data_IF_815860251180
#
_entry.id   IF_815860251180
#
_cell.length_a   1.000
_cell.length_b   1.000
_cell.length_c   1.000
_cell.angle_alpha   90.00
_cell.angle_beta   90.00
_cell.angle_gamma   90.00
#
_symmetry.space_group_name_H-M   'P 1'
#
loop_
_entity.id
_entity.type
_entity.pdbx_description
1 polymer ?
#
# COMPACT_ATOMS: atom_id res chain seq x y z
N UNK A 1 16.01 -16.67 -52.51
CA UNK A 1 15.19 -16.56 -53.48
C UNK A 1 13.50 -17.24 -52.74
N UNK A 2 12.29 -16.38 -52.36
CA UNK A 2 11.29 -16.62 -51.56
C UNK A 2 10.39 -17.29 -52.11
N UNK A 3 10.02 -18.47 -52.08
CA UNK A 3 8.61 -19.80 -52.65
C UNK A 3 7.69 -18.73 -52.04
N UNK A 4 7.01 -17.74 -53.17
CA UNK A 4 5.68 -17.42 -52.92
C UNK A 4 5.35 -17.22 -54.44
N UNK A 5 6.12 -17.40 -55.46
CA UNK A 5 5.88 -17.00 -56.91
C UNK A 5 5.58 -18.36 -57.74
N UNK A 6 4.61 -19.50 -57.07
CA UNK A 6 4.97 -21.01 -58.13
C UNK A 6 3.15 -21.36 -58.11
N UNK A 7 2.62 -21.04 -56.96
CA UNK A 7 1.61 -21.30 -56.72
C UNK A 7 0.21 -20.41 -57.08
N UNK A 8 1.08 -19.14 -57.56
CA UNK A 8 -0.44 -18.16 -58.14
C UNK A 8 -0.30 -18.38 -59.67
N UNK A 9 0.56 -18.99 -60.47
CA UNK A 9 0.77 -19.19 -61.57
C UNK A 9 -0.05 -20.62 -62.41
N UNK A 10 -0.01 -21.41 -61.69
CA UNK A 10 -0.21 -23.29 -61.94
C UNK A 10 -2.11 -22.96 -61.17
N UNK A 11 -2.95 -21.58 -61.64
CA UNK A 11 -3.89 -22.55 -60.86
C UNK A 11 -5.02 -21.34 -61.89
N UNK A 12 -4.18 -20.66 -62.73
CA UNK A 12 -5.23 -20.65 -64.25
C UNK A 12 -5.70 -21.56 -65.05
N UNK A 13 -6.60 -22.37 -64.65
CA UNK A 13 -7.03 -23.62 -65.52
C UNK A 13 -8.44 -24.02 -64.60
N UNK A 14 -9.66 -23.45 -64.05
CA UNK A 14 -10.77 -23.87 -64.07
C UNK A 14 -11.70 -22.85 -64.40
N UNK A 15 -12.64 -22.68 -65.53
CA UNK A 15 -13.89 -21.92 -65.45
C UNK A 15 -14.66 -22.09 -64.67
N UNK A 16 -15.04 -21.08 -63.92
CA UNK A 16 -15.98 -20.95 -62.60
C UNK A 16 -16.22 -20.35 -61.35
N UNK A 17 -14.70 -20.67 -60.97
CA UNK A 17 -14.55 -20.07 -59.41
C UNK A 17 -14.25 -18.15 -59.88
N UNK A 18 -15.48 -17.77 -59.23
CA UNK A 18 -15.36 -16.56 -58.67
C UNK A 18 -14.42 -16.39 -57.57
N UNK A 19 -13.95 -14.68 -57.70
CA UNK A 19 -13.01 -14.39 -56.67
C UNK A 19 -13.67 -14.27 -55.46
N UNK A 20 -14.95 -14.52 -55.55
CA UNK A 20 -15.86 -14.84 -53.94
C UNK A 20 -15.57 -15.91 -53.55
N UNK A 21 -15.97 -16.82 -54.41
CA UNK A 21 -15.53 -18.07 -54.20
C UNK A 21 -14.28 -18.70 -54.01
N UNK A 22 -13.57 -18.11 -54.02
CA UNK A 22 -12.05 -18.83 -53.57
C UNK A 22 -11.27 -17.87 -52.33
N UNK A 23 -12.30 -15.97 -52.04
CA UNK A 23 -11.92 -15.81 -50.55
C UNK A 23 -12.82 -16.29 -49.88
N UNK A 24 -14.00 -17.34 -50.01
CA UNK A 24 -14.88 -17.53 -48.63
C UNK A 24 -13.88 -19.01 -48.60
N UNK A 25 -13.26 -20.03 -49.54
CA UNK A 25 -12.96 -21.03 -49.42
C UNK A 25 -11.19 -20.67 -48.71
N UNK A 26 -10.71 -20.10 -48.94
CA UNK A 26 -9.56 -19.36 -47.76
C UNK A 26 -10.10 -19.13 -46.31
N UNK A 27 -11.13 -19.11 -46.27
CA UNK A 27 -12.16 -19.06 -44.95
C UNK A 27 -11.73 -17.14 -44.61
N UNK A 28 -11.45 -16.41 -45.36
CA UNK A 28 -11.31 -14.71 -45.18
C UNK A 28 -12.85 -14.38 -45.11
N UNK A 29 -13.79 -14.75 -46.00
CA UNK A 29 -15.38 -14.98 -45.87
C UNK A 29 -16.07 -15.74 -45.27
N UNK A 30 -15.73 -16.35 -44.64
CA UNK A 30 -16.63 -17.50 -43.94
C UNK A 30 -16.98 -17.64 -42.47
N UNK A 31 -15.98 -16.56 -41.85
CA UNK A 31 -16.31 -16.63 -40.25
C UNK A 31 -17.08 -15.41 -39.71
N UNK A 32 -18.88 -14.95 -40.37
CA UNK A 32 -19.47 -14.41 -38.86
C UNK A 32 -19.69 -14.75 -37.88
N UNK A 33 -19.44 -16.57 -37.61
CA UNK A 33 -19.55 -17.18 -37.06
C UNK A 33 -18.48 -16.89 -35.27
N UNK A 34 -16.85 -16.54 -35.80
CA UNK A 34 -16.04 -15.99 -35.37
C UNK A 34 -16.00 -14.90 -34.55
N UNK A 35 -16.54 -13.64 -35.72
CA UNK A 35 -16.77 -12.35 -35.30
C UNK A 35 -18.28 -12.20 -33.96
N UNK A 36 -19.28 -13.21 -34.28
CA UNK A 36 -20.21 -13.29 -33.55
C UNK A 36 -19.83 -13.97 -32.12
N UNK A 37 -18.82 -14.66 -31.92
CA UNK A 37 -18.24 -15.71 -31.13
C UNK A 37 -17.23 -14.47 -30.56
N UNK A 38 -16.75 -13.73 -31.43
CA UNK A 38 -15.75 -13.04 -30.35
C UNK A 38 -16.68 -11.62 -29.73
N UNK A 39 -17.55 -11.07 -30.26
CA UNK A 39 -18.54 -9.93 -29.79
C UNK A 39 -19.49 -10.49 -28.58
N UNK A 40 -19.86 -11.96 -28.96
CA UNK A 40 -20.29 -12.45 -27.48
C UNK A 40 -20.07 -12.53 -26.30
N UNK A 41 -18.35 -13.16 -26.52
CA UNK A 41 -17.67 -13.01 -25.14
C UNK A 41 -17.08 -12.03 -24.52
N UNK A 42 -16.47 -10.48 -25.55
CA UNK A 42 -16.77 -9.43 -25.20
C UNK A 42 -17.75 -9.26 -24.54
N UNK A 43 -19.21 -8.80 -25.33
CA UNK A 43 -20.02 -8.49 -24.26
C UNK A 43 -20.47 -9.31 -22.86
N UNK A 44 -19.82 -10.55 -22.64
CA UNK A 44 -20.16 -11.10 -21.77
C UNK A 44 -18.84 -10.87 -20.56
N UNK A 45 -17.81 -10.56 -21.28
CA UNK A 45 -16.87 -10.55 -20.13
C UNK A 45 -17.10 -8.74 -19.88
N UNK A 46 -17.92 -7.74 -20.61
CA UNK A 46 -18.16 -6.42 -20.18
C UNK A 46 -18.92 -6.36 -18.93
N UNK A 47 -20.44 -7.54 -19.14
CA UNK A 47 -21.04 -7.41 -18.21
C UNK A 47 -20.49 -8.32 -17.01
N UNK A 48 -19.58 -8.84 -17.10
CA UNK A 48 -19.12 -9.90 -15.98
C UNK A 48 -18.13 -8.21 -15.27
N UNK A 49 -17.36 -7.44 -15.54
CA UNK A 49 -17.04 -6.07 -15.33
C UNK A 49 -17.64 -5.36 -14.53
N UNK A 50 -18.96 -5.01 -15.24
CA UNK A 50 -20.30 -4.24 -14.62
C UNK A 50 -20.64 -4.80 -12.93
N UNK A 51 -20.61 -5.97 -13.06
CA UNK A 51 -21.17 -6.68 -12.05
C UNK A 51 -19.91 -7.07 -10.93
N UNK A 52 -18.72 -6.83 -11.21
CA UNK A 52 -17.72 -6.68 -10.43
C UNK A 52 -17.50 -5.62 -9.83
N UNK A 53 -17.57 -4.52 -10.71
CA UNK A 53 -17.43 -2.94 -10.67
C UNK A 53 -18.67 -2.81 -9.59
N UNK A 54 -19.91 -3.09 -9.99
CA UNK A 54 -21.45 -2.64 -9.21
C UNK A 54 -20.66 -3.46 -7.43
N UNK A 55 -20.69 -4.49 -7.35
CA UNK A 55 -19.92 -5.64 -6.11
C UNK A 55 -18.53 -4.37 -5.36
N UNK A 56 -18.02 -4.54 -6.32
CA UNK A 56 -16.85 -3.51 -5.39
C UNK A 56 -17.12 -2.29 -5.17
N UNK A 57 -18.06 -1.22 -5.55
CA UNK A 57 -18.77 -0.06 -5.13
C UNK A 57 -19.46 -0.33 -4.31
N UNK A 58 -20.31 -1.46 -4.22
CA UNK A 58 -21.28 -1.67 -2.39
C UNK A 58 -20.28 -1.65 -1.31
N UNK A 59 -19.50 -2.88 -0.98
CA UNK A 59 -18.02 -3.34 -0.39
C UNK A 59 -17.13 -1.86 -0.04
N UNK A 60 -17.39 -1.64 -1.02
CA UNK A 60 -16.44 -0.09 -0.87
C UNK A 60 -17.19 0.94 0.21
N UNK A 61 -18.35 1.23 -0.38
CA UNK A 61 -19.15 2.41 0.40
C UNK A 61 -19.21 1.90 1.77
N UNK A 62 -19.80 0.10 2.12
CA UNK A 62 -19.51 -0.38 3.05
C UNK A 62 -18.50 0.10 4.00
N UNK A 63 -17.04 -0.16 3.71
CA UNK A 63 -15.73 -0.35 4.07
C UNK A 63 -16.27 1.09 4.73
N UNK A 64 -16.21 2.27 3.77
CA UNK A 64 -16.41 3.42 4.42
C UNK A 64 -17.04 4.34 5.32
N UNK A 65 -17.82 3.73 5.17
CA UNK A 65 -19.28 3.84 6.25
C UNK A 65 -19.01 2.90 7.31
N UNK A 66 -18.42 2.07 7.27
CA UNK A 66 -18.07 1.23 8.96
C UNK A 66 -16.73 1.85 9.09
N UNK A 67 -15.82 2.20 8.51
CA UNK A 67 -14.80 2.71 8.99
C UNK A 67 -14.73 4.00 9.85
N UNK A 68 -15.66 4.50 9.36
CA UNK A 68 -15.82 5.69 9.97
C UNK A 68 -16.98 5.72 11.80
N UNK A 69 -17.32 4.52 11.45
CA UNK A 69 -18.58 3.88 12.95
C UNK A 69 -17.71 3.19 13.79
N UNK A 70 -16.08 2.55 13.39
CA UNK A 70 -15.94 1.94 14.29
C UNK A 70 -14.93 2.22 15.41
N UNK A 71 -14.20 3.64 15.39
CA UNK A 71 -14.01 4.23 16.55
C UNK A 71 -14.91 4.34 17.73
N UNK A 72 -15.89 4.95 17.37
CA UNK A 72 -16.96 4.61 18.42
C UNK A 72 -17.40 3.54 19.47
N UNK A 73 -17.52 2.29 18.36
CA UNK A 73 -17.75 1.44 19.32
C UNK A 73 -17.01 0.55 19.48
N UNK A 74 -15.76 0.77 19.17
CA UNK A 74 -14.48 0.19 20.00
C UNK A 74 -14.41 0.69 21.51
N UNK A 75 -14.66 1.98 21.65
CA UNK A 75 -14.71 2.78 22.67
C UNK A 75 -15.44 2.28 23.95
N UNK A 76 -16.58 2.06 23.16
CA UNK A 76 -18.31 1.58 24.40
C UNK A 76 -17.76 0.07 24.40
N UNK A 77 -17.00 -0.83 23.94
CA UNK A 77 -16.60 -2.12 23.91
C UNK A 77 -15.91 -2.18 25.20
N UNK A 78 -15.16 -0.66 25.21
CA UNK A 78 -14.06 -0.78 26.47
C UNK A 78 -14.20 0.05 27.16
N UNK A 79 -15.75 0.06 27.97
CA UNK A 79 -15.55 1.32 28.56
C UNK A 79 -15.11 1.04 30.14
N UNK A 80 -14.35 1.95 30.62
CA UNK A 80 -13.95 1.98 32.30
C UNK A 80 -12.06 1.78 31.88
N UNK A 81 -11.22 1.71 30.45
CA UNK A 81 -9.67 1.88 30.57
C UNK A 81 -9.44 0.42 30.00
N UNK A 82 -9.47 0.09 29.04
CA UNK A 82 -8.39 -0.63 28.42
C UNK A 82 -7.13 0.04 28.64
N UNK A 83 -6.24 -1.29 28.93
CA UNK A 83 -4.46 -0.66 29.30
C UNK A 83 -4.09 0.80 27.85
N UNK A 84 -3.26 1.40 28.54
CA UNK A 84 -3.10 2.50 27.42
C UNK A 84 -2.56 1.47 26.12
N UNK A 85 -2.30 0.93 26.11
CA UNK A 85 -1.61 -0.32 25.39
C UNK A 85 -2.56 -0.79 24.03
N UNK A 86 -3.91 -1.16 24.71
CA UNK A 86 -5.02 -1.50 23.75
C UNK A 86 -5.58 0.00 23.07
N UNK A 87 -5.50 1.03 23.96
CA UNK A 87 -5.94 2.47 23.06
C UNK A 87 -5.05 2.57 22.07
N UNK A 88 -3.66 1.90 22.09
CA UNK A 88 -3.01 2.47 20.79
C UNK A 88 -2.76 1.59 20.21
N UNK A 89 -2.97 -0.40 19.96
CA UNK A 89 -3.32 -0.97 19.37
C UNK A 89 -4.77 -0.70 18.35
N UNK A 90 -5.72 0.24 18.69
CA UNK A 90 -6.68 1.02 18.33
C UNK A 90 -6.39 2.05 17.38
N UNK A 91 -5.75 2.72 18.07
CA UNK A 91 -5.25 3.95 17.46
C UNK A 91 -4.43 3.24 15.68
N UNK A 92 -3.43 2.51 16.18
CA UNK A 92 -2.73 1.94 14.82
C UNK A 92 -3.77 1.39 13.91
N UNK A 93 -4.69 0.38 14.73
CA UNK A 93 -5.77 -0.06 13.42
C UNK A 93 -6.28 0.93 12.53
N UNK A 94 -7.01 2.41 13.25
CA UNK A 94 -7.80 2.92 12.89
C UNK A 94 -6.58 4.15 11.38
N UNK A 95 -5.48 4.34 12.28
CA UNK A 95 -4.36 4.92 11.63
C UNK A 95 -4.51 4.12 9.90
N UNK A 96 -3.89 2.81 10.03
CA UNK A 96 -3.88 1.82 8.88
C UNK A 96 -4.82 1.79 7.88
N UNK A 97 -5.81 1.38 8.77
CA UNK A 97 -7.42 1.30 7.56
C UNK A 97 -7.41 2.77 6.85
N UNK A 98 -7.47 3.89 7.67
CA UNK A 98 -7.53 5.02 7.36
C UNK A 98 -6.73 5.30 6.19
N UNK A 99 -5.13 4.98 6.15
CA UNK A 99 -4.11 5.57 5.39
C UNK A 99 -4.92 4.49 4.37
N UNK A 100 -5.12 3.06 4.49
CA UNK A 100 -5.70 2.28 3.38
C UNK A 100 -6.43 2.48 2.59
N UNK A 101 -7.46 2.99 2.99
CA UNK A 101 -8.71 3.94 2.29
C UNK A 101 -8.44 4.95 1.39
N UNK A 102 -7.69 5.98 1.95
CA UNK A 102 -7.55 7.33 1.32
C UNK A 102 -6.31 6.83 0.17
N UNK A 103 -5.26 6.46 0.30
CA UNK A 103 -4.66 5.91 -0.68
C UNK A 103 -4.94 5.14 -1.64
N UNK A 104 -6.02 3.91 -1.90
CA UNK A 104 -6.45 3.58 -2.31
C UNK A 104 -7.69 4.15 -3.14
N UNK A 105 -8.05 5.08 -2.80
CA UNK A 105 -9.42 5.86 -3.52
C UNK A 105 -8.90 7.46 -4.06
N UNK A 106 -7.71 7.58 -3.39
CA UNK A 106 -6.92 8.35 -4.45
C UNK A 106 -5.84 8.30 -5.40
N UNK A 107 -5.24 7.19 -5.09
CA UNK A 107 -4.97 6.28 -6.47
C UNK A 107 -5.76 5.87 -7.66
N UNK A 108 -6.55 5.33 -7.12
CA UNK A 108 -8.14 4.74 -8.19
C UNK A 108 -8.23 6.27 -8.81
N UNK A 109 -8.79 7.16 -8.27
CA UNK A 109 -9.17 8.33 -8.96
C UNK A 109 -8.27 9.01 -9.83
N UNK A 110 -6.88 9.05 -9.42
CA UNK A 110 -6.29 9.31 -10.64
C UNK A 110 -5.98 8.18 -11.64
N UNK A 111 -5.59 7.14 -11.41
CA UNK A 111 -5.94 6.15 -12.59
C UNK A 111 -6.89 6.17 -13.31
N UNK A 112 -7.99 6.23 -12.60
CA UNK A 112 -9.28 6.11 -13.72
C UNK A 112 -8.89 7.57 -14.20
N UNK A 113 -9.09 9.13 -13.90
CA UNK A 113 -9.36 10.29 -14.30
C UNK A 113 -8.28 10.51 -15.39
N UNK A 114 -6.68 9.72 -15.14
CA UNK A 114 -5.85 9.88 -15.87
C UNK A 114 -6.32 8.96 -17.42
N UNK A 115 -6.87 8.01 -17.62
CA UNK A 115 -7.30 6.56 -18.36
C UNK A 115 -7.88 7.46 -18.81
N UNK A 116 -9.09 7.59 -18.49
CA UNK A 116 -10.67 8.56 -18.80
C UNK A 116 -9.96 9.41 -19.85
N UNK A 117 -9.29 10.78 -19.73
CA UNK A 117 -8.39 11.49 -20.55
C UNK A 117 -7.40 10.87 -21.44
N UNK A 118 -7.19 9.75 -21.62
CA UNK A 118 -6.54 9.02 -22.62
C UNK A 118 -7.51 8.81 -23.81
N UNK A 119 -8.54 7.65 -22.86
CA UNK A 119 -9.71 7.17 -23.77
C UNK A 119 -10.30 8.44 -24.90
N UNK A 120 -10.55 9.42 -23.93
CA UNK A 120 -11.22 10.61 -24.67
C UNK A 120 -10.39 11.57 -26.05
N UNK A 121 -9.54 10.97 -25.34
CA UNK A 121 -8.53 11.97 -26.60
C UNK A 121 -8.29 10.93 -27.92
N UNK A 122 -8.09 9.72 -27.05
CA UNK A 122 -8.16 8.59 -28.62
C UNK A 122 -9.50 8.62 -29.25
N UNK A 123 -10.87 9.28 -28.92
CA UNK A 123 -12.21 9.08 -29.46
C UNK A 123 -12.65 7.54 -28.53
N UNK A 124 -12.11 7.13 -27.95
CA UNK A 124 -12.85 5.57 -27.39
C UNK A 124 -14.67 6.29 -26.80
N UNK A 125 -15.32 5.60 -27.33
CA UNK A 125 -16.81 5.71 -26.57
C UNK A 125 -17.33 4.93 -25.62
N UNK A 126 -18.19 5.70 -24.47
CA UNK A 126 -17.59 5.48 -23.38
C UNK A 126 -16.64 5.27 -22.32
N UNK A 127 -15.78 6.60 -22.54
CA UNK A 127 -14.34 6.64 -22.08
C UNK A 127 -14.60 7.09 -20.83
N UNK A 128 -15.94 7.78 -20.08
CA UNK A 128 -16.46 8.00 -18.61
C UNK A 128 -16.65 6.48 -17.88
N UNK A 129 -17.43 5.68 -18.51
CA UNK A 129 -17.64 4.27 -17.96
C UNK A 129 -16.56 3.35 -17.76
N UNK A 130 -15.38 3.60 -18.70
CA UNK A 130 -14.50 2.92 -18.60
C UNK A 130 -13.27 3.14 -17.46
N UNK A 131 -13.19 4.49 -16.99
CA UNK A 131 -12.93 5.65 -16.23
C UNK A 131 -13.02 5.28 -15.05
N UNK A 132 -14.56 5.24 -15.01
CA UNK A 132 -15.40 4.83 -13.97
C UNK A 132 -15.07 3.54 -13.18
N UNK A 133 -14.82 2.26 -13.86
CA UNK A 133 -14.68 1.09 -14.19
C UNK A 133 -13.13 0.95 -13.46
N UNK A 134 -12.34 1.66 -14.32
CA UNK A 134 -10.68 1.71 -14.01
C UNK A 134 -10.54 2.36 -12.56
N UNK A 135 -11.18 2.80 -12.02
CA UNK A 135 -11.64 3.42 -10.61
C UNK A 135 -11.93 2.41 -9.44
N UNK A 136 -13.42 2.01 -9.35
CA UNK A 136 -13.27 0.87 -9.07
C UNK A 136 -12.52 -0.05 -9.06
N UNK A 137 -12.49 -1.04 -10.44
CA UNK A 137 -11.53 -2.16 -10.06
C UNK A 137 -9.92 -1.61 -9.60
N UNK A 138 -9.53 -0.36 -9.63
CA UNK A 138 -8.48 -0.52 -8.61
C UNK A 138 -8.46 -0.63 -6.93
N UNK A 139 -9.31 -0.83 -6.41
CA UNK A 139 -9.93 -1.60 -5.41
C UNK A 139 -9.39 -3.15 -4.84
N UNK A 140 -9.62 -3.75 -6.64
CA UNK A 140 -8.96 -4.95 -6.64
C UNK A 140 -7.14 -4.97 -6.78
N UNK A 141 -6.61 -5.72 -5.75
CA UNK A 141 -5.21 -5.81 -5.43
C UNK A 141 -4.66 -6.75 -6.85
N UNK A 142 -3.70 -6.51 -7.57
CA UNK A 142 -3.45 -6.98 -8.64
C UNK A 142 -4.07 -7.53 -9.79
N UNK A 143 -5.30 -7.49 -10.14
CA UNK A 143 -5.99 -8.00 -11.08
C UNK A 143 -6.77 -6.93 -11.59
N UNK A 144 -7.50 -6.31 -10.59
CA UNK A 144 -8.61 -5.54 -10.84
C UNK A 144 -7.96 -4.10 -12.21
N UNK A 145 -6.88 -3.46 -12.17
CA UNK A 145 -6.16 -2.18 -13.29
C UNK A 145 -6.53 -2.86 -14.27
N UNK A 146 -5.79 -4.44 -14.49
CA UNK A 146 -5.36 -4.86 -15.52
C UNK A 146 -6.74 -5.40 -16.59
N UNK A 147 -7.66 -6.11 -15.82
CA UNK A 147 -9.13 -6.30 -16.43
C UNK A 147 -9.75 -4.70 -16.73
N UNK A 148 -9.71 -3.87 -16.02
CA UNK A 148 -10.47 -2.66 -16.37
C UNK A 148 -10.15 -2.15 -17.60
N UNK A 149 -8.62 -2.70 -17.80
CA UNK A 149 -8.07 -2.21 -19.80
C UNK A 149 -8.10 -2.86 -20.83
N UNK A 150 -8.74 -3.88 -20.78
CA UNK A 150 -8.94 -4.98 -21.53
C UNK A 150 -10.00 -4.75 -22.32
N UNK A 151 -11.05 -3.75 -21.91
CA UNK A 151 -12.07 -3.60 -22.60
C UNK A 151 -11.89 -2.06 -23.58
N UNK A 152 -11.60 -0.91 -23.19
CA UNK A 152 -10.99 0.04 -23.80
C UNK A 152 -9.97 -0.41 -24.95
N UNK A 153 -8.97 -1.47 -25.06
CA UNK A 153 -7.86 -2.38 -25.85
C UNK A 153 -8.85 -2.72 -26.40
N UNK A 154 -9.28 -3.51 -26.43
CA UNK A 154 -10.06 -4.56 -27.40
C UNK A 154 -11.11 -2.89 -28.60
N UNK A 155 -11.90 -2.22 -28.01
CA UNK A 155 -12.66 -1.05 -29.02
C UNK A 155 -11.52 -0.56 -29.04
N UNK A 156 -10.15 0.01 -28.98
CA UNK A 156 -9.11 0.80 -29.87
C UNK A 156 -9.12 -0.26 -30.82
N UNK A 157 -8.34 -1.74 -30.83
CA UNK A 157 -8.18 -2.47 -31.87
C UNK A 157 -9.25 -2.54 -32.94
N UNK A 158 -10.46 -2.07 -32.45
CA UNK A 158 -11.29 -2.00 -33.99
C UNK A 158 -11.34 -0.57 -34.23
N UNK A 159 -11.38 0.52 -33.73
CA UNK A 159 -11.44 1.66 -33.70
C UNK A 159 -10.45 2.14 -34.20
N UNK A 160 -9.15 2.39 -34.08
CA UNK A 160 -8.24 2.86 -34.18
C UNK A 160 -7.43 1.95 -34.97
N UNK A 161 -6.30 2.97 -35.64
CA UNK A 161 -4.92 2.29 -36.59
C UNK A 161 -4.05 2.17 -35.25
N UNK A 162 -3.42 1.15 -36.36
CA UNK A 162 -2.17 0.15 -35.47
C UNK A 162 -1.21 0.81 -34.42
N UNK A 163 -0.87 2.27 -35.08
CA UNK A 163 -0.08 2.81 -34.20
C UNK A 163 -0.70 3.78 -33.37
N UNK A 164 -1.97 4.37 -33.46
CA UNK A 164 -2.89 5.25 -32.61
C UNK A 164 -2.99 3.98 -31.35
N UNK A 165 -3.48 2.68 -31.58
CA UNK A 165 -3.89 1.74 -30.66
C UNK A 165 -1.94 1.26 -30.10
N UNK A 166 -1.05 1.19 -30.10
CA UNK A 166 0.27 1.11 -29.55
C UNK A 166 0.30 1.92 -28.88
N UNK A 167 0.27 3.59 -29.45
CA UNK A 167 0.62 4.38 -28.34
C UNK A 167 -0.63 4.64 -27.40
N UNK A 168 -1.84 4.68 -27.35
CA UNK A 168 -2.90 4.45 -26.62
C UNK A 168 -2.52 3.25 -25.69
N UNK A 169 -2.19 1.92 -26.09
CA UNK A 169 -1.72 0.75 -24.85
C UNK A 169 -0.56 1.31 -23.92
N UNK A 170 0.39 1.78 -24.73
CA UNK A 170 1.65 1.95 -23.99
C UNK A 170 1.32 3.12 -23.32
N UNK A 171 0.32 4.16 -22.89
CA UNK A 171 -0.48 5.31 -22.09
C UNK A 171 -1.38 4.80 -21.04
N UNK A 172 -2.25 3.52 -21.30
CA UNK A 172 -2.95 3.47 -20.55
C UNK A 172 -1.97 2.31 -19.46
N UNK A 173 -0.95 1.21 -20.02
CA UNK A 173 -0.11 0.40 -19.39
C UNK A 173 0.70 1.26 -18.76
N UNK A 174 1.13 2.45 -19.20
CA UNK A 174 2.30 3.07 -18.22
C UNK A 174 1.48 4.33 -17.31
N UNK A 175 0.05 4.68 -17.47
CA UNK A 175 -0.26 4.98 -16.49
C UNK A 175 -1.13 3.28 -15.10
N UNK A 176 -1.10 2.84 -15.27
CA UNK A 176 -1.54 1.30 -14.22
C UNK A 176 0.16 1.86 -13.70
N UNK A 177 1.45 1.60 -14.37
CA UNK A 177 2.68 1.12 -13.51
C UNK A 177 3.11 2.43 -13.18
N UNK A 178 2.26 3.26 -13.51
CA UNK A 178 2.90 5.08 -12.83
C UNK A 178 2.16 4.83 -11.21
N UNK A 179 0.57 5.12 -11.86
CA UNK A 179 -0.42 4.98 -10.26
C UNK A 179 -0.13 3.85 -9.40
N UNK A 180 -0.34 2.23 -10.07
CA UNK A 180 -0.50 1.07 -9.18
C UNK A 180 0.82 0.97 -8.69
N UNK A 181 1.80 1.32 -9.44
CA UNK A 181 3.55 0.59 -8.63
C UNK A 181 4.12 1.86 -8.22
N UNK A 182 4.28 3.33 -8.67
CA UNK A 182 5.07 4.05 -8.10
C UNK A 182 4.10 4.93 -7.12
N UNK A 183 3.17 5.42 -7.35
CA UNK A 183 2.41 6.48 -6.67
C UNK A 183 1.91 5.44 -5.69
N UNK A 184 1.06 4.60 -5.75
CA UNK A 184 0.27 3.83 -4.60
C UNK A 184 1.76 3.54 -3.57
N UNK A 185 2.81 2.94 -3.88
CA UNK A 185 3.53 2.61 -2.95
C UNK A 185 4.26 3.57 -2.38
N UNK A 186 4.46 4.71 -2.93
CA UNK A 186 4.84 6.09 -2.16
C UNK A 186 3.74 6.65 -1.36
N UNK A 187 2.53 6.26 -1.67
CA UNK A 187 1.72 6.95 -0.84
C UNK A 187 0.90 6.04 0.26
N UNK A 188 1.01 4.83 -0.12
CA UNK A 188 1.03 4.27 1.12
C UNK A 188 2.17 4.03 2.08
N UNK A 189 3.64 4.31 1.62
CA UNK A 189 4.97 4.70 2.26
C UNK A 189 5.17 3.49 3.23
N UNK A 190 5.44 3.96 4.41
CA UNK A 190 5.60 2.54 5.49
C UNK A 190 4.41 2.04 6.16
N UNK A 191 3.32 2.89 6.49
CA UNK A 191 2.27 2.69 6.69
C UNK A 191 1.64 0.81 6.86
N UNK A 192 2.08 0.01 5.88
CA UNK A 192 1.41 -1.16 5.12
C UNK A 192 2.60 -2.24 5.27
N UNK A 193 3.30 -1.96 6.14
CA UNK A 193 4.69 -2.68 6.27
C UNK A 193 4.89 -4.30 6.42
N UNK A 194 4.31 -4.86 5.27
CA UNK A 194 4.06 -6.40 5.40
C UNK A 194 4.51 -7.19 3.67
N UNK A 195 5.09 -7.78 3.83
CA UNK A 195 6.05 -9.09 2.70
C UNK A 195 5.27 -9.06 1.59
N UNK A 196 5.21 -8.44 0.67
CA UNK A 196 4.54 -8.50 -0.89
C UNK A 196 4.31 -9.99 -0.95
N UNK A 197 5.13 -10.95 -0.94
CA UNK A 197 4.56 -12.27 -0.87
C UNK A 197 3.07 -12.75 -0.22
N UNK A 198 3.13 -11.72 1.06
CA UNK A 198 2.67 -12.52 1.99
C UNK A 198 1.14 -11.65 1.68
N UNK A 199 1.34 -10.60 1.16
CA UNK A 199 -0.14 -10.08 0.55
C UNK A 199 -0.88 -10.64 -0.82
N UNK A 200 0.37 -11.45 -1.40
CA UNK A 200 0.00 -12.09 -2.35
C UNK A 200 -1.12 -13.49 -2.13
N UNK A 201 -0.18 -14.08 -1.04
CA UNK A 201 -0.62 -15.54 -0.48
C UNK A 201 -2.42 -15.09 0.28
N UNK A 202 -2.12 -14.28 1.07
CA UNK A 202 -3.64 -13.95 1.96
C UNK A 202 -4.26 -13.20 0.86
N UNK A 203 -4.06 -12.53 -0.21
CA UNK A 203 -4.93 -12.00 -1.32
C UNK A 203 -5.55 -13.45 -2.07
N UNK A 204 -4.79 -14.12 -2.48
CA UNK A 204 -5.70 -15.24 -3.09
C UNK A 204 -5.95 -16.36 -2.47
N UNK A 205 -5.82 -16.28 -0.95
CA UNK A 205 -6.32 -17.12 -0.18
C UNK A 205 -8.04 -16.18 0.15
N UNK A 206 -8.00 -15.20 0.55
CA UNK A 206 -8.91 -14.93 0.69
C UNK A 206 -10.19 -14.49 -0.66
N UNK A 207 -9.38 -14.26 -1.75
CA UNK A 207 -9.77 -14.36 -3.69
C UNK A 207 -10.66 -16.10 -3.51
N UNK A 208 -9.98 -16.99 -2.81
CA UNK A 208 -10.51 -18.53 -2.70
C UNK A 208 -11.45 -18.45 -2.16
N UNK A 209 -11.47 -17.66 -0.82
CA UNK A 209 -12.96 -17.63 0.12
C UNK A 209 -14.04 -17.19 -0.26
N UNK A 210 -13.81 -16.21 -0.58
CA UNK A 210 -15.38 -14.56 -1.05
C UNK A 210 -14.95 -14.51 -2.03
N UNK A 211 -13.88 -14.68 -2.73
CA UNK A 211 -13.64 -13.75 -4.33
C UNK A 211 -13.62 -12.35 -4.31
N UNK A 212 -13.95 -12.16 -5.10
CA UNK A 212 -13.13 -10.39 -5.11
C UNK A 212 -13.62 -9.91 -4.15
N UNK A 213 -14.35 -9.73 -3.07
CA UNK A 213 -14.89 -9.23 -2.07
C UNK A 213 -13.42 -9.66 -0.61
N UNK A 214 -13.43 -10.88 -1.03
CA UNK A 214 -12.13 -10.84 -0.06
C UNK A 214 -10.83 -10.84 -0.54
N UNK A 215 -10.08 -10.11 -1.54
CA UNK A 215 -9.43 -9.54 -2.25
C UNK A 215 -9.04 -8.44 -1.42
N UNK A 216 -10.81 -7.61 -1.64
CA UNK A 216 -9.98 -6.34 -1.10
C UNK A 216 -10.27 -5.90 0.17
N UNK A 217 -10.70 -6.92 1.11
CA UNK A 217 -10.80 -6.73 3.03
C UNK A 217 -8.86 -7.20 3.04
N UNK A 218 -8.31 -8.40 2.24
CA UNK A 218 -7.13 -9.25 2.44
C UNK A 218 -6.67 -8.00 3.44
N UNK A 219 -5.94 -6.75 2.22
CA UNK A 219 -5.05 -5.87 3.12
C UNK A 219 -5.30 -5.23 4.35
N UNK A 220 -6.37 -4.81 4.51
CA UNK A 220 -6.68 -4.18 5.96
C UNK A 220 -6.84 -5.65 6.94
N UNK A 221 -7.52 -6.95 6.76
CA UNK A 221 -7.14 -7.67 7.54
C UNK A 221 -6.24 -8.13 7.91
N UNK A 222 -5.19 -8.42 7.17
CA UNK A 222 -3.88 -8.97 7.29
C UNK A 222 -2.73 -7.72 8.52
N UNK A 223 -2.97 -6.59 7.92
CA UNK A 223 -2.52 -5.47 8.95
C UNK A 223 -2.82 -5.21 10.20
N UNK A 224 -4.48 -5.72 10.24
CA UNK A 224 -4.99 -5.61 11.96
C UNK A 224 -4.33 -6.51 11.93
N UNK A 225 -4.32 -7.78 12.15
CA UNK A 225 -3.90 -9.56 12.17
C UNK A 225 -2.60 -8.97 12.60
N UNK A 226 -1.39 -8.06 11.66
CA UNK A 226 0.15 -7.79 11.88
C UNK A 226 -0.29 -7.26 13.35
N UNK A 227 -0.71 -6.16 13.67
CA UNK A 227 -0.51 -5.36 14.40
C UNK A 227 -0.63 -5.83 15.72
N UNK A 228 -1.95 -6.97 15.69
CA UNK A 228 -2.52 -7.38 17.01
C UNK A 228 -0.80 -8.41 17.37
N UNK A 229 -0.62 -9.18 16.30
CA UNK A 229 0.81 -9.43 16.74
C UNK A 229 1.85 -8.85 17.11
N UNK A 230 2.03 -8.02 16.68
CA UNK A 230 3.12 -7.24 17.27
C UNK A 230 3.46 -6.33 18.74
N UNK A 231 1.86 -6.26 18.90
CA UNK A 231 1.47 -6.04 20.61
C UNK A 231 1.57 -6.98 21.57
N UNK A 232 1.92 -8.38 21.08
CA UNK A 232 1.82 -9.39 21.92
C UNK A 232 3.55 -9.64 21.77
N UNK A 233 4.25 -9.94 23.18
CA UNK A 233 5.66 -10.22 23.20
C UNK A 233 5.88 -11.41 22.87
N UNK A 234 4.79 -12.85 22.92
CA UNK A 234 5.19 -14.09 22.65
C UNK A 234 5.21 -14.31 21.15
N UNK A 235 4.23 -13.20 20.07
CA UNK A 235 3.73 -13.54 18.84
C UNK A 235 4.73 -12.57 17.94
N UNK A 236 5.28 -11.40 18.77
CA UNK A 236 6.43 -10.10 17.83
C UNK A 236 7.43 -10.86 16.72
N UNK A 237 8.35 -11.83 17.02
CA UNK A 237 9.11 -12.34 16.18
C UNK A 237 8.31 -13.16 15.06
N UNK A 238 6.67 -13.31 14.74
CA UNK A 238 6.13 -13.77 13.79
C UNK A 238 5.47 -12.59 13.01
N UNK A 239 5.55 -11.54 13.90
CA UNK A 239 4.93 -10.28 12.88
C UNK A 239 5.95 -9.25 11.71
N UNK A 240 7.30 -9.33 12.82
CA UNK A 240 8.66 -9.30 12.35
C UNK A 240 8.63 -9.96 10.87
N UNK A 241 8.62 -11.48 11.25
CA UNK A 241 8.45 -11.99 9.40
C UNK A 241 7.29 -11.67 9.01
N UNK A 242 6.56 -11.31 9.05
CA UNK A 242 5.56 -10.48 8.56
C UNK A 242 5.40 -9.11 7.45
N UNK A 243 6.88 -8.25 8.19
CA UNK A 243 7.19 -7.01 8.01
C UNK A 243 7.65 -7.29 6.25
N UNK A 244 7.55 -6.21 5.57
CA UNK A 244 8.73 -6.24 4.40
C UNK A 244 10.07 -6.38 4.34
N UNK A 245 10.76 -5.61 5.74
CA UNK A 245 11.86 -5.72 6.25
C UNK A 245 12.14 -5.50 7.24
N UNK A 246 13.47 -6.46 7.75
CA UNK A 246 13.61 -6.11 9.41
C UNK A 246 13.77 -4.79 9.80
N UNK A 247 12.96 -4.11 11.40
CA UNK A 247 12.76 -3.42 11.65
C UNK A 247 14.84 -2.90 12.29
N UNK A 248 14.61 -1.44 11.83
CA UNK A 248 15.81 -0.72 12.13
C UNK A 248 16.11 -0.63 13.95
N UNK A 249 17.37 -0.23 13.96
CA UNK A 249 17.40 -0.40 15.66
C UNK A 249 16.61 0.80 16.24
N UNK A 250 16.41 1.64 15.26
CA UNK A 250 15.74 3.25 16.00
C UNK A 250 14.40 2.63 16.07
N UNK A 251 13.91 2.05 14.66
CA UNK A 251 12.72 1.43 14.52
C UNK A 251 12.42 0.60 15.80
N UNK A 252 13.06 -0.08 16.46
CA UNK A 252 12.92 -0.97 17.41
C UNK A 252 12.69 -0.15 18.43
N UNK A 253 13.96 1.15 18.66
CA UNK A 253 13.54 1.39 20.52
C UNK A 253 12.14 2.89 20.25
N UNK A 254 12.10 2.96 19.36
CA UNK A 254 10.33 3.69 18.81
C UNK A 254 9.58 2.89 19.28
N UNK A 255 9.49 1.58 18.93
CA UNK A 255 8.25 0.63 19.40
C UNK A 255 8.42 0.73 21.01
N UNK A 256 9.77 0.05 21.19
CA UNK A 256 10.19 -0.42 22.49
C UNK A 256 9.73 1.17 23.94
N UNK A 257 9.74 2.55 23.43
CA UNK A 257 9.43 3.61 24.20
C UNK A 257 8.10 3.92 23.77
N UNK A 258 6.94 3.39 23.04
CA UNK A 258 5.90 3.60 22.63
C UNK A 258 5.12 3.95 23.63
N UNK A 259 4.71 2.99 24.82
CA UNK A 259 4.20 2.52 26.06
C UNK A 259 4.70 3.22 26.51
N UNK A 260 5.65 3.93 27.13
CA UNK A 260 6.51 4.77 28.27
C UNK A 260 7.05 4.21 28.94
N UNK A 261 6.89 2.57 29.03
CA UNK A 261 7.95 1.57 29.66
C UNK A 261 8.22 0.79 29.01
N UNK A 262 9.88 0.39 28.95
CA UNK A 262 10.45 -0.86 28.53
C UNK A 262 10.37 -1.66 29.12
N UNK A 263 9.93 -3.11 28.62
CA UNK A 263 9.84 -4.48 29.43
C UNK A 263 10.95 -5.44 29.01
N UNK A 264 11.27 -6.04 29.72
CA UNK A 264 12.70 -6.96 30.22
C UNK A 264 12.64 -7.54 28.98
N UNK A 265 12.03 -7.94 28.00
CA UNK A 265 12.04 -8.98 26.73
C UNK A 265 12.38 -7.85 26.07
N UNK A 266 11.65 -6.54 25.83
CA UNK A 266 12.13 -5.36 24.88
C UNK A 266 13.63 -4.92 25.18
N UNK A 267 13.88 -4.98 26.55
CA UNK A 267 15.16 -4.77 26.88
C UNK A 267 16.49 -6.11 25.94
N UNK A 268 15.98 -6.90 26.30
CA UNK A 268 16.74 -8.08 26.01
C UNK A 268 16.99 -7.81 24.39
N UNK A 269 15.63 -7.85 23.29
CA UNK A 269 15.57 -7.79 22.52
C UNK A 269 16.53 -6.59 21.28
N UNK A 270 16.50 -5.48 21.88
CA UNK A 270 17.14 -4.56 22.14
C UNK A 270 18.67 -4.50 22.25
N UNK A 271 19.14 -5.37 22.80
CA UNK A 271 20.35 -5.56 23.13
C UNK A 271 21.45 -6.49 22.23
N UNK A 272 20.26 -7.47 21.77
CA UNK A 272 20.85 -8.65 21.11
C UNK A 272 20.68 -8.28 19.38
N UNK A 273 19.82 -7.06 19.30
CA UNK A 273 19.83 -6.35 17.83
C UNK A 273 20.71 -5.25 17.54
N UNK A 274 21.17 -4.81 18.45
CA UNK A 274 22.14 -3.60 19.23
C UNK A 274 23.76 -4.63 18.77
N UNK A 275 23.90 -5.80 19.57
CA UNK A 275 24.59 -6.64 18.94
C UNK A 275 24.98 -7.03 17.39
N UNK A 276 24.18 -7.72 17.03
CA UNK A 276 23.51 -8.09 15.81
C UNK A 276 23.79 -7.09 14.38
N UNK A 277 23.64 -6.03 14.71
CA UNK A 277 23.56 -5.13 13.91
C UNK A 277 25.07 -4.26 14.08
N UNK A 278 25.69 -4.58 15.45
CA UNK A 278 27.43 -3.76 14.70
C UNK A 278 26.60 -2.71 15.67
N UNK A 279 25.67 -1.96 16.42
CA UNK A 279 25.86 -0.58 17.38
C UNK A 279 26.80 -0.30 18.18
N UNK A 280 27.82 0.95 18.11
CA UNK A 280 28.26 0.71 19.67
C UNK A 280 27.34 1.01 20.81
N UNK A 281 27.69 0.47 21.95
CA UNK A 281 26.70 1.46 23.18
C UNK A 281 27.16 2.91 23.72
N UNK A 282 27.73 3.81 22.42
CA UNK A 282 27.75 5.04 22.66
C UNK A 282 26.42 5.44 21.82
N UNK A 283 26.32 5.39 20.43
CA UNK A 283 25.29 5.26 19.53
C UNK A 283 23.83 4.85 20.00
N UNK A 284 24.13 3.77 20.41
CA UNK A 284 22.89 3.07 21.18
C UNK A 284 22.30 3.90 21.95
N UNK A 285 22.93 4.39 23.07
CA UNK A 285 22.55 5.74 24.31
C UNK A 285 22.43 6.92 23.81
N UNK A 286 23.04 7.42 22.61
CA UNK A 286 22.59 8.46 21.66
C UNK A 286 20.53 8.43 21.12
N UNK A 287 20.69 7.50 20.22
CA UNK A 287 19.90 7.50 19.61
C UNK A 287 18.42 6.91 20.65
N UNK A 288 18.70 5.91 21.65
CA UNK A 288 17.68 5.78 22.38
C UNK A 288 17.51 7.15 23.55
N UNK A 289 17.65 8.19 23.66
CA UNK A 289 17.95 9.26 24.49
C UNK A 289 16.65 10.07 23.27
N UNK A 290 17.77 10.31 22.07
CA UNK A 290 17.02 10.69 20.90
C UNK A 290 15.38 10.92 20.75
N UNK A 291 15.26 9.22 20.47
CA UNK A 291 13.92 8.96 20.43
C UNK A 291 12.64 9.13 21.71
N UNK A 292 13.49 9.14 22.65
CA UNK A 292 12.64 9.20 24.18
C UNK A 292 13.12 10.74 24.06
N UNK A 293 13.45 11.68 23.77
CA UNK A 293 13.28 13.26 23.87
C UNK A 293 12.14 13.68 22.88
N UNK A 294 11.84 12.85 21.43
CA UNK A 294 11.15 12.92 20.42
C UNK A 294 9.37 12.66 20.97
N UNK A 295 9.79 11.13 21.21
CA UNK A 295 8.78 10.91 21.94
C UNK A 295 7.70 11.39 22.91
N UNK A 296 8.55 12.39 23.85
CA UNK A 296 7.77 13.01 25.15
C UNK A 296 7.90 14.48 24.51
N UNK A 297 8.09 15.22 23.52
CA UNK A 297 7.75 15.85 22.97
C UNK A 297 6.40 16.00 22.07
N UNK A 298 6.28 14.81 21.34
CA UNK A 298 4.89 14.66 20.55
C UNK A 298 3.71 14.18 21.61
N UNK A 299 3.94 13.45 22.40
CA UNK A 299 3.23 13.18 23.84
C UNK A 299 2.54 14.73 24.59
N UNK A 300 3.88 15.62 24.69
CA UNK A 300 3.73 16.30 26.04
C UNK A 300 4.00 15.86 27.12
N UNK A 301 4.39 14.72 27.64
CA UNK A 301 5.10 14.31 28.64
C UNK A 301 6.09 13.44 28.88
N UNK A 302 6.92 12.94 30.14
CA UNK A 302 8.00 12.63 30.21
C UNK A 302 7.41 10.95 31.06
N UNK A 303 7.82 10.07 30.92
CA UNK A 303 7.60 8.75 31.76
C UNK A 303 9.74 8.64 32.10
N UNK A 304 9.10 7.79 33.36
CA UNK A 304 10.49 7.56 34.10
C UNK A 304 11.39 6.85 33.47
N UNK A 305 11.28 5.84 32.45
CA UNK A 305 12.37 5.18 31.84
C UNK A 305 12.77 5.95 30.97
N UNK A 306 11.97 6.88 30.00
CA UNK A 306 12.53 8.33 29.22
C UNK A 306 13.11 9.16 29.72
N UNK A 307 12.99 9.25 30.89
CA UNK A 307 13.89 10.46 32.23
C UNK A 307 15.26 9.86 32.09
N UNK A 308 15.64 8.53 32.17
CA UNK A 308 16.40 7.97 32.57
C UNK A 308 17.57 7.52 30.95
N UNK A 309 16.67 6.92 30.11
CA UNK A 309 17.03 7.34 28.86
C UNK A 309 18.21 8.68 28.55
N UNK A 310 17.21 9.57 28.10
CA UNK A 310 17.89 10.99 27.94
C UNK A 310 18.76 11.17 29.09
N UNK A 311 18.93 10.87 29.94
CA UNK A 311 20.14 11.30 31.11
C UNK A 311 21.47 10.81 30.83
N UNK A 312 20.91 9.00 30.46
CA UNK A 312 21.96 8.12 30.05
C UNK A 312 22.75 9.14 28.25
N UNK A 313 21.95 9.51 27.76
CA UNK A 313 22.64 9.88 26.45
C UNK A 313 23.44 11.49 26.60
N UNK A 314 22.89 12.00 27.27
CA UNK A 314 23.49 13.68 27.72
C UNK A 314 24.78 13.13 28.42
N UNK A 315 24.40 12.39 28.87
CA UNK A 315 26.16 11.74 29.51
C UNK A 315 27.65 11.30 28.21
N UNK A 316 26.36 10.80 27.10
CA UNK A 316 27.81 10.53 25.67
C UNK A 316 27.50 11.78 25.54
N UNK A 317 27.35 12.90 25.42
CA UNK A 317 26.91 14.36 24.49
C UNK A 317 28.56 14.79 24.97
N UNK A 318 29.24 15.76 23.61
CA UNK A 318 30.70 16.55 24.14
C UNK A 318 30.29 17.48 25.17
N UNK A 319 29.18 17.96 25.41
CA UNK A 319 29.02 19.36 26.64
C UNK A 319 27.73 18.56 27.43
N UNK A 320 28.34 17.33 28.33
CA UNK A 320 27.10 16.77 29.07
C UNK A 320 27.03 17.13 30.47
N UNK A 321 28.23 18.25 30.65
CA UNK A 321 27.72 19.02 31.89
C UNK A 321 26.75 20.35 32.28
N UNK A 322 26.40 21.23 30.62
CA UNK A 322 26.03 21.99 30.57
C UNK A 322 24.21 21.42 30.45
N UNK A 323 24.13 20.56 29.48
CA UNK A 323 22.95 20.03 29.09
C UNK A 323 22.19 19.13 30.19
N UNK A 324 23.08 18.21 30.80
CA UNK A 324 22.55 17.54 32.28
C UNK A 324 22.50 19.25 33.46
N UNK A 325 22.93 19.66 33.74
CA UNK A 325 22.47 20.84 34.49
C UNK A 325 21.11 21.33 34.28
N UNK A 326 20.75 21.65 33.01
CA UNK A 326 19.62 22.50 32.62
C UNK A 326 18.32 21.18 32.49
N UNK A 327 18.93 19.91 32.25
CA UNK A 327 17.69 18.55 32.32
C UNK A 327 17.03 18.90 33.84
N UNK A 328 18.40 18.11 34.67
CA UNK A 328 17.75 17.87 36.10
C UNK A 328 16.82 19.53 36.26
N UNK A 329 17.23 20.64 36.20
CA UNK A 329 16.21 21.74 36.75
C UNK A 329 15.09 21.67 36.33
N UNK A 330 14.56 20.76 35.35
CA UNK A 330 13.38 21.40 34.32
C UNK A 330 12.87 19.58 34.33
N UNK A 331 13.18 18.85 34.84
CA UNK A 331 13.22 17.34 34.67
C UNK A 331 11.61 16.94 36.29
N UNK A 332 10.37 17.15 35.53
CA UNK A 332 9.29 16.12 36.08
C UNK A 332 8.67 14.83 35.31
N UNK A 333 9.04 14.00 36.14
CA UNK A 333 7.72 12.87 35.65
C UNK A 333 6.16 13.59 35.09
N UNK A 334 5.57 13.71 34.44
CA UNK A 334 4.51 13.94 33.68
C UNK A 334 4.30 14.78 32.56
N UNK A 335 3.55 16.10 32.76
CA UNK A 335 3.03 16.56 31.56
C UNK A 335 4.29 17.81 31.55
N UNK A 336 4.96 18.31 30.06
CA UNK A 336 5.72 19.49 29.96
C UNK A 336 5.62 20.44 30.24
N UNK A 337 6.02 21.53 30.95
CA UNK A 337 5.61 22.95 30.34
C UNK A 337 5.83 23.20 28.99
N UNK A 338 5.86 24.62 28.71
CA UNK A 338 5.77 24.68 27.39
C UNK A 338 7.77 25.48 27.11
N UNK A 339 8.31 25.66 28.24
CA UNK A 339 9.66 26.09 28.55
C UNK A 339 10.74 24.65 28.40
N UNK A 340 10.09 23.54 28.95
CA UNK A 340 10.78 21.71 28.73
C UNK A 340 10.05 21.44 27.26
N UNK A 341 9.56 21.93 26.76
CA UNK A 341 9.08 21.41 25.05
C UNK A 341 10.15 22.04 24.63
N UNK A 342 10.35 23.31 24.87
CA UNK A 342 11.57 23.98 23.62
C UNK A 342 12.82 23.34 24.29
N UNK A 343 12.95 23.07 25.51
CA UNK A 343 14.63 22.71 25.89
C UNK A 343 14.51 21.18 25.57
N UNK A 344 13.63 20.66 24.92
CA UNK A 344 13.65 19.23 24.33
C UNK A 344 14.08 18.95 23.09
N UNK A 345 13.77 20.28 22.44
CA UNK A 345 13.66 20.45 20.85
C UNK A 345 14.37 20.54 20.60
N UNK A 346 15.47 21.30 21.74
CA UNK A 346 17.06 21.94 21.17
C UNK A 346 17.94 21.03 21.67
N UNK A 347 17.41 20.06 22.78
CA UNK A 347 18.28 18.67 22.91
C UNK A 347 18.05 17.45 21.97
N UNK A 348 17.14 17.28 21.22
CA UNK A 348 16.70 16.31 19.97
C UNK A 348 17.40 16.65 18.69
N UNK A 349 17.75 18.16 18.87
CA UNK A 349 18.96 18.28 17.40
C UNK A 349 20.46 18.24 17.80
N UNK A 350 20.87 18.53 19.37
CA UNK A 350 21.94 18.41 20.11
C UNK A 350 22.08 16.73 19.63
N UNK A 351 21.45 15.83 20.54
CA UNK A 351 21.91 14.81 20.14
C UNK A 351 21.89 14.15 18.88
N UNK A 352 20.71 14.51 17.73
CA UNK A 352 21.21 14.40 16.36
C UNK A 352 22.54 14.58 15.75
N UNK A 353 23.34 15.63 15.68
CA UNK A 353 24.59 16.13 15.55
C UNK A 353 25.75 15.43 16.29
N UNK A 354 25.38 15.18 17.35
CA UNK A 354 26.57 13.95 18.20
C UNK A 354 26.21 12.79 17.51
N UNK A 355 25.29 12.44 17.19
CA UNK A 355 25.09 10.86 16.64
C UNK A 355 25.89 10.96 15.16
N UNK A 356 26.01 11.76 14.08
CA UNK A 356 26.70 11.28 12.68
C UNK A 356 28.12 11.94 13.20
N UNK A 357 28.79 11.85 14.30
CA UNK A 357 30.34 12.50 14.73
C UNK A 357 30.61 10.98 15.00
#
# INVERSE_FOLDING_TARGET
MPVIGQSLLDSGATENGTIDEDLTNMGVLSDDSGIQDAMSSLLASVGSLFIMGITVLFFLLFIIFEASLLPGRIERAYPGGASERVHMIRDQIEASVNTYVVVKTGVGFGTGVCAGLVMLFFGIDLWFTWALLTFLLNYVPYIGSLLATIPPLTLGFILLDPTMLIVMSVLLLGNQQLWGNVIETRWAGRALDISPVLLLVVTAFSFWVWGIVGMILSIPLIVILKIVLENIEATRPLAILLSERAPTLEEAWREAIKDGRITAYEERMLRELQDVLGYSDSQVKLISARIAAEYALRRGRLSLDQIKLIRVGISMMEQPRAWGAQFEDIVTEGKLSVMERLFIGKLIFALDDDEEE
#
